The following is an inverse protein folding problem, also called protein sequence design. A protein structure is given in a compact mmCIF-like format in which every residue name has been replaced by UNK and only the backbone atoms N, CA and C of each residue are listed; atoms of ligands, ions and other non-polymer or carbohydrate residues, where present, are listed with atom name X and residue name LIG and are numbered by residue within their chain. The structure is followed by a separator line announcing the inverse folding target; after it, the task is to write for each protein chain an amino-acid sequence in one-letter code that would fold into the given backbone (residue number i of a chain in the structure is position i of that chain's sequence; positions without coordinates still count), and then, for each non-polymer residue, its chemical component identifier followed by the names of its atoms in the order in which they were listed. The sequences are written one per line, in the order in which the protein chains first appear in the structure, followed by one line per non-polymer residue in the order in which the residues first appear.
data_IF_784237455695
#
_entry.id   IF_784237455695
#
_cell.length_a   1.000
_cell.length_b   1.000
_cell.length_c   1.000
_cell.angle_alpha   90.00
_cell.angle_beta   90.00
_cell.angle_gamma   90.00
#
_symmetry.space_group_name_H-M   'P 1'
#
loop_
_entity.id
_entity.type
_entity.pdbx_description
1 polymer ?
#
# COMPACT_ATOMS: atom_id res chain seq x y z
N UNK A 1 -15.77 -8.53 4.60
CA UNK A 1 -14.70 -8.18 4.50
C UNK A 1 -14.63 -6.80 3.42
N UNK A 2 -15.06 -6.46 2.02
CA UNK A 2 -14.97 -5.47 1.72
C UNK A 2 -15.38 -4.13 2.01
N UNK A 3 -16.64 -4.32 2.69
CA UNK A 3 -17.15 -3.00 3.88
C UNK A 3 -16.46 -2.08 5.04
N UNK A 4 -15.62 -2.99 5.11
CA UNK A 4 -14.05 -2.40 6.22
C UNK A 4 -12.74 -1.78 5.56
N UNK A 5 -12.60 -1.79 4.06
CA UNK A 5 -11.27 -1.58 3.55
C UNK A 5 -11.61 -0.37 3.34
N UNK A 6 -13.00 0.16 3.15
CA UNK A 6 -13.76 1.52 1.51
C UNK A 6 -13.97 2.57 2.80
N UNK A 7 -13.76 3.59 2.68
CA UNK A 7 -14.14 4.48 3.30
C UNK A 7 -15.57 5.15 2.53
N UNK A 8 -17.32 5.06 2.71
CA UNK A 8 -18.39 4.82 2.59
C UNK A 8 -19.01 5.96 1.49
N UNK A 9 -17.97 6.86 0.85
CA UNK A 9 -18.94 8.24 0.46
C UNK A 9 -18.74 8.63 -0.93
N UNK A 10 -17.78 7.88 -1.90
CA UNK A 10 -17.58 7.99 -3.15
C UNK A 10 -16.92 7.29 -4.19
N UNK A 11 -16.71 5.96 -3.67
CA UNK A 11 -16.33 5.10 -4.86
C UNK A 11 -16.75 3.67 -4.18
N UNK A 12 -16.73 2.68 -5.38
CA UNK A 12 -17.22 1.12 -5.09
C UNK A 12 -15.97 0.14 -5.36
N UNK A 13 -14.97 -0.15 -4.30
CA UNK A 13 -14.08 -1.15 -5.04
C UNK A 13 -14.90 -2.29 -4.14
N UNK A 14 -14.36 -3.50 -5.31
CA UNK A 14 -14.70 -5.17 -4.35
C UNK A 14 -13.73 -5.54 -4.33
N UNK A 15 -13.79 -6.50 -3.42
CA UNK A 15 -12.21 -7.14 -2.70
C UNK A 15 -12.68 -8.62 -2.67
N UNK A 16 -11.95 -9.44 -3.34
CA UNK A 16 -11.73 -10.95 -3.30
C UNK A 16 -10.14 -11.69 -3.07
N UNK A 17 -10.51 -12.37 -2.09
CA UNK A 17 -9.30 -13.43 -1.55
C UNK A 17 -8.66 -13.70 -3.17
N UNK A 18 -7.50 -13.63 -2.88
CA UNK A 18 -6.41 -14.66 -4.15
C UNK A 18 -6.92 -15.38 -3.99
N UNK A 19 -6.50 -16.34 -4.93
CA UNK A 19 -6.27 -17.76 -5.35
C UNK A 19 -5.40 -18.56 -5.34
N UNK A 20 -5.29 -20.01 -4.60
CA UNK A 20 -4.35 -20.54 -4.58
C UNK A 20 -3.41 -20.84 -5.85
N UNK A 21 -2.29 -20.41 -6.26
CA UNK A 21 -1.46 -20.44 -7.14
C UNK A 21 -1.53 -19.25 -7.94
N UNK A 22 -2.19 -17.98 -7.86
CA UNK A 22 -2.06 -16.84 -8.54
C UNK A 22 -1.16 -16.36 -8.34
N UNK A 23 -0.36 -15.82 -9.33
CA UNK A 23 0.56 -14.61 -9.22
C UNK A 23 0.20 -13.17 -8.94
N UNK A 24 0.72 -12.95 -7.87
CA UNK A 24 0.34 -11.19 -7.15
C UNK A 24 1.08 -10.46 -8.10
N UNK A 25 1.57 -10.72 -9.12
CA UNK A 25 2.26 -9.58 -10.20
C UNK A 25 1.45 -9.94 -11.21
N UNK A 26 0.39 -9.76 -12.03
CA UNK A 26 -0.72 -9.56 -12.70
C UNK A 26 -0.33 -8.23 -14.00
N UNK A 27 0.14 -7.94 -15.29
CA UNK A 27 -0.54 -7.38 -16.39
C UNK A 27 -1.38 -7.46 -16.50
N UNK A 28 -2.37 -6.19 -16.67
CA UNK A 28 -3.64 -6.15 -16.94
C UNK A 28 -3.94 -6.28 -18.13
N UNK A 29 -4.52 -7.37 -18.76
CA UNK A 29 -5.02 -7.49 -20.02
C UNK A 29 -6.08 -6.60 -20.95
N UNK A 30 -5.98 -6.46 -22.07
CA UNK A 30 -6.38 -5.22 -22.52
C UNK A 30 -7.97 -5.55 -22.64
N UNK A 31 -8.88 -4.61 -22.11
CA UNK A 31 -10.10 -4.85 -22.06
C UNK A 31 -10.66 -4.87 -20.17
N UNK A 32 -9.60 -5.40 -19.56
CA UNK A 32 -9.81 -5.60 -18.18
C UNK A 32 -9.87 -4.49 -17.33
N UNK A 33 -10.98 -4.25 -16.18
CA UNK A 33 -11.57 -3.57 -14.96
C UNK A 33 -9.70 -3.26 -14.37
N UNK A 34 -9.62 -1.97 -14.02
CA UNK A 34 -8.04 -1.80 -13.39
C UNK A 34 -8.06 -2.65 -11.55
N UNK A 35 -7.29 -3.67 -11.39
CA UNK A 35 -7.65 -3.76 -10.10
C UNK A 35 -5.78 -4.12 -9.76
N UNK A 36 -5.51 -4.17 -8.56
CA UNK A 36 -4.52 -4.11 -7.85
C UNK A 36 -4.64 -5.52 -6.31
N UNK A 37 -3.52 -5.79 -6.05
CA UNK A 37 -3.20 -6.68 -4.95
C UNK A 37 -3.08 -5.83 -3.82
N UNK A 38 -3.27 -6.45 -2.84
CA UNK A 38 -3.25 -6.30 -0.97
C UNK A 38 -2.76 -7.00 -0.58
N UNK A 39 -1.45 -6.79 0.70
CA UNK A 39 -2.05 -7.95 1.62
C UNK A 39 -3.23 -7.39 2.82
N UNK A 40 -3.74 -8.78 3.17
CA UNK A 40 -4.83 -8.51 4.21
C UNK A 40 -4.41 -7.63 5.29
N UNK A 41 -3.59 -8.06 5.48
CA UNK A 41 -2.39 -7.77 7.18
C UNK A 41 -2.64 -6.21 7.15
N UNK A 42 -2.69 -5.50 5.83
CA UNK A 42 -2.73 -3.96 5.66
C UNK A 42 -4.01 -3.27 6.22
N UNK A 43 -5.08 -4.34 6.08
CA UNK A 43 -6.31 -3.47 6.49
C UNK A 43 -6.77 -4.13 7.91
N UNK A 44 -6.13 -5.49 8.04
CA UNK A 44 -6.83 -6.41 9.39
C UNK A 44 -5.98 -5.79 10.61
N UNK A 45 -4.65 -5.50 10.36
CA UNK A 45 -3.43 -5.46 11.54
C UNK A 45 -2.92 -3.60 10.91
N UNK A 46 -2.70 -3.14 10.59
CA UNK A 46 -2.79 -1.98 10.26
C UNK A 46 -3.38 -0.75 9.89
N UNK A 47 -4.87 -1.36 9.51
CA UNK A 47 -5.83 -0.16 9.95
C UNK A 47 -5.93 0.61 8.42
N UNK A 48 -5.16 -0.01 7.37
CA UNK A 48 -5.10 1.06 5.98
C UNK A 48 -6.31 0.92 5.36
N UNK A 49 -6.56 1.84 5.28
CA UNK A 49 -8.03 1.96 4.39
C UNK A 49 -7.56 2.49 3.03
N UNK A 50 -9.01 2.40 2.14
CA UNK A 50 -8.89 2.51 0.58
C UNK A 50 -9.69 3.88 0.61
N UNK A 51 -9.79 5.06 -0.34
CA UNK A 51 -8.49 5.07 -1.38
C UNK A 51 -7.22 5.55 -0.30
N UNK A 52 -6.08 4.93 -0.79
CA UNK A 52 -4.84 5.30 0.02
C UNK A 52 -4.82 6.85 0.66
N UNK A 53 -4.68 7.11 1.82
CA UNK A 53 -3.87 8.90 2.08
C UNK A 53 -3.08 9.23 0.58
N UNK A 54 -3.18 10.76 0.70
CA UNK A 54 -2.19 11.51 0.23
C UNK A 54 -1.10 11.22 0.24
N UNK A 55 -0.24 10.98 1.66
CA UNK A 55 0.84 10.31 1.82
C UNK A 55 1.39 9.02 1.22
N UNK A 56 0.35 7.98 1.55
CA UNK A 56 0.35 6.89 1.43
C UNK A 56 0.54 6.67 -0.11
N UNK A 57 0.04 7.64 -0.87
CA UNK A 57 0.25 7.10 -2.58
C UNK A 57 1.50 8.07 -2.94
N UNK A 58 2.10 9.23 -2.23
CA UNK A 58 2.98 9.83 -2.23
C UNK A 58 4.59 9.14 -2.11
N UNK A 59 4.25 8.20 -1.14
CA UNK A 59 5.44 6.98 -0.93
C UNK A 59 5.84 6.11 -1.41
N UNK A 60 4.40 5.41 -1.98
CA UNK A 60 4.86 4.72 -3.66
C UNK A 60 4.86 4.92 -5.11
N UNK A 61 4.24 6.48 -5.04
CA UNK A 61 4.92 7.27 -6.14
C UNK A 61 6.98 7.44 -6.30
N UNK A 62 7.21 7.85 -5.28
CA UNK A 62 8.47 8.06 -4.67
C UNK A 62 9.83 6.96 -5.04
N UNK A 63 8.82 5.74 -4.71
CA UNK A 63 9.49 4.52 -4.70
C UNK A 63 9.72 3.82 -6.15
N UNK A 64 8.43 4.41 -6.62
CA UNK A 64 8.23 3.60 -7.59
C UNK A 64 7.53 1.83 -7.25
N UNK A 65 7.07 1.94 -6.44
CA UNK A 65 6.66 0.25 -6.23
C UNK A 65 5.25 0.60 -5.81
N UNK A 66 4.29 -0.97 -6.08
CA UNK A 66 3.37 -1.44 -6.13
C UNK A 66 2.90 -1.90 -4.93
N UNK A 67 1.57 -1.57 -4.06
CA UNK A 67 1.34 -1.36 -2.90
C UNK A 67 2.11 -3.40 -2.39
N UNK A 68 1.77 -4.18 -2.67
CA UNK A 68 2.03 -5.55 -2.95
C UNK A 68 3.98 -5.32 -2.33
N UNK A 69 4.49 -4.61 -3.20
CA UNK A 69 5.97 -4.41 -3.17
C UNK A 69 6.49 -4.00 -1.98
N UNK A 70 6.04 -3.56 -1.29
CA UNK A 70 6.29 -2.44 -0.03
C UNK A 70 5.71 -3.54 0.80
N UNK A 71 7.25 -4.24 1.91
CA UNK A 71 7.16 -4.70 2.55
C UNK A 71 6.16 -4.24 4.03
N UNK A 72 5.40 -5.26 4.78
CA UNK A 72 4.10 -4.86 5.40
C UNK A 72 4.60 -4.05 6.70
N UNK A 73 6.36 -4.19 7.04
CA UNK A 73 6.43 -3.83 8.18
C UNK A 73 7.15 -2.17 7.90
N UNK A 74 7.30 -2.42 6.34
CA UNK A 74 7.59 -1.00 5.78
C UNK A 74 6.33 -0.14 5.83
N UNK A 75 5.31 -0.75 5.47
CA UNK A 75 3.88 0.04 5.49
C UNK A 75 3.71 0.95 6.76
N UNK A 76 3.97 -0.69 7.60
CA UNK A 76 3.17 0.19 9.41
C UNK A 76 4.28 1.40 9.59
N UNK A 77 5.89 1.57 9.31
CA UNK A 77 6.53 2.68 9.28
C UNK A 77 5.27 4.21 8.77
N UNK A 78 4.93 3.58 7.59
CA UNK A 78 4.29 5.08 6.69
C UNK A 78 2.85 5.25 7.75
N UNK A 79 2.26 3.81 8.58
CA UNK A 79 0.99 4.49 8.96
C UNK A 79 1.36 4.92 10.36
N UNK A 80 2.50 4.70 10.97
CA UNK A 80 2.82 5.54 12.22
C UNK A 80 3.26 7.01 12.31
N UNK A 81 4.27 7.29 11.20
CA UNK A 81 4.47 8.64 10.56
C UNK A 81 3.21 9.37 10.15
N UNK A 82 2.60 8.81 9.35
CA UNK A 82 1.00 9.58 9.78
C UNK A 82 0.55 9.84 10.79
N UNK A 83 0.19 9.04 11.32
CA UNK A 83 -0.58 8.91 13.40
C UNK A 83 0.43 10.04 13.85
N UNK A 84 1.79 9.89 13.86
CA UNK A 84 3.09 10.76 14.61
C UNK A 84 2.67 12.04 14.18
N UNK A 85 2.78 12.68 12.70
CA UNK A 85 2.24 13.91 12.34
C UNK A 85 0.97 14.28 12.72
N UNK A 86 -0.03 13.95 12.22
CA UNK A 86 -1.45 13.92 13.06
C UNK A 86 -1.32 14.58 14.48
N UNK A 87 -0.71 13.60 15.47
CA UNK A 87 -0.71 14.04 16.76
C UNK A 87 -0.33 15.27 16.91
N UNK A 88 0.96 15.54 16.06
CA UNK A 88 1.87 16.97 16.35
C UNK A 88 1.22 18.02 15.76
N UNK A 89 0.08 17.72 15.11
CA UNK A 89 -0.61 18.63 14.50
C UNK A 89 0.57 18.99 12.91
N UNK A 90 0.91 18.51 12.33
CA UNK A 90 1.35 18.31 11.22
C UNK A 90 1.64 17.82 10.19
N UNK A 91 1.61 18.63 8.78
CA UNK A 91 1.34 17.79 7.60
C UNK A 91 3.19 16.69 7.68
N UNK A 92 2.40 15.05 7.08
CA UNK A 92 3.40 14.46 6.88
C UNK A 92 4.13 14.88 5.64
N UNK A 93 5.73 14.48 5.66
CA UNK A 93 6.47 15.29 4.44
C UNK A 93 7.50 13.70 4.62
N UNK A 94 7.54 13.54 3.29
CA UNK A 94 8.23 12.72 1.96
C UNK A 94 9.78 12.45 2.43
N UNK A 95 10.56 13.88 2.65
CA UNK A 95 11.54 14.34 3.30
C UNK A 95 12.28 13.81 4.41
N UNK A 96 11.02 14.28 5.45
CA UNK A 96 11.41 13.99 7.08
C UNK A 96 11.17 12.27 7.16
N UNK A 97 10.29 11.58 6.53
CA UNK A 97 9.95 10.47 6.54
C UNK A 97 10.97 9.39 6.13
N UNK A 98 11.72 9.82 4.61
CA UNK A 98 12.73 8.94 4.21
C UNK A 98 13.95 9.54 5.04
N UNK A 99 14.27 10.61 5.74
CA UNK A 99 15.02 11.15 6.64
C UNK A 99 15.70 9.94 7.85
N UNK A 100 14.31 9.81 8.41
CA UNK A 100 13.92 8.47 9.64
C UNK A 100 14.33 7.46 8.81
N UNK A 101 13.72 7.03 7.59
CA UNK A 101 13.03 5.10 7.66
C UNK A 101 13.58 5.54 5.86
N UNK A 102 15.13 5.21 6.05
CA UNK A 102 15.76 4.48 4.76
C UNK A 102 15.34 3.48 4.11
N UNK A 103 14.45 2.99 2.84
CA UNK A 103 13.58 2.21 2.55
C UNK A 103 14.96 1.58 1.97
N UNK A 104 15.44 0.27 1.62
CA UNK A 104 16.70 -0.22 1.41
C UNK A 104 16.03 -1.02 -0.28
N UNK A 105 16.01 -0.83 -1.49
CA UNK A 105 15.90 -1.70 -2.30
C UNK A 105 16.89 -2.53 -2.31
N UNK A 106 16.76 -3.62 -1.81
CA UNK A 106 17.03 -5.23 -2.17
C UNK A 106 16.46 -5.15 -3.99
N UNK A 107 17.89 -5.08 -4.84
CA UNK A 107 17.65 -5.81 -6.11
C UNK A 107 17.40 -7.43 -6.01
N UNK A 108 16.69 -8.16 -5.49
CA UNK A 108 16.51 -9.18 -5.78
C UNK A 108 15.59 -9.20 -6.95
N UNK A 109 16.35 -9.43 -8.52
CA UNK A 109 15.25 -10.22 -9.13
C UNK A 109 15.83 -11.74 -8.89
N UNK A 110 14.25 -11.96 -7.91
CA UNK A 110 13.96 -13.19 -7.62
C UNK A 110 13.63 -13.87 -8.71
N UNK A 111 14.22 -14.29 -10.19
CA UNK A 111 13.92 -15.37 -11.09
C UNK A 111 13.55 -16.31 -10.58
N UNK A 112 12.62 -16.35 -11.13
CA UNK A 112 11.93 -18.25 -10.31
C UNK A 112 12.47 -18.79 -11.82
N UNK A 113 13.42 -20.11 -11.14
CA UNK A 113 13.52 -21.02 -12.23
C UNK A 113 12.74 -21.74 -11.83
#
# INVERSE_FOLDING_TARGET
MASAICQPKSWSVSVSACQQGESVCMCLTEGAEPFFYLYDTLHSKLGIKLPFTHFERAILHALNVAPTQLHPNSWAFVQAFELLCEDLGKAPSLGVFFWFFSPRKTNQVVGLR
#
